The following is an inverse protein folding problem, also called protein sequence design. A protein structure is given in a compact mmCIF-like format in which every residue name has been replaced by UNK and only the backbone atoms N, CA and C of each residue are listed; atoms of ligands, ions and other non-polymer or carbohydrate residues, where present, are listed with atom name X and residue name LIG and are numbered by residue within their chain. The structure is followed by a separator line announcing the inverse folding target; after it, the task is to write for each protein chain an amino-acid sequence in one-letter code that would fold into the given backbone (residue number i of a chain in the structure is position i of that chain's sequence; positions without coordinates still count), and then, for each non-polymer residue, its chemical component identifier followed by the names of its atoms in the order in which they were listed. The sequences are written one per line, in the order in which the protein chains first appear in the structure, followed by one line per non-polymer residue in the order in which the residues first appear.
data_IF_925162391428
#
_entry.id   IF_925162391428
#
_cell.length_a   1.000
_cell.length_b   1.000
_cell.length_c   1.000
_cell.angle_alpha   90.00
_cell.angle_beta   90.00
_cell.angle_gamma   90.00
#
_symmetry.space_group_name_H-M   'P 1'
#
loop_
_entity.id
_entity.type
_entity.pdbx_description
1 polymer ?
#
# COMPACT_ATOMS: atom_id res chain seq x y z
N UNK A 1 23.50 10.25 9.15
CA UNK A 1 22.30 10.13 9.86
C UNK A 1 21.19 9.66 9.19
N UNK A 2 20.33 8.63 8.39
CA UNK A 2 19.32 8.55 8.38
C UNK A 2 18.00 9.48 8.79
N UNK A 3 17.14 10.44 8.26
CA UNK A 3 16.34 10.75 8.56
C UNK A 3 15.07 10.58 8.01
N UNK A 4 13.92 10.20 9.19
CA UNK A 4 12.93 9.53 9.12
C UNK A 4 12.34 10.83 8.70
N UNK A 5 11.63 10.82 7.94
CA UNK A 5 10.49 11.83 6.63
C UNK A 5 9.04 11.67 7.39
N UNK A 6 8.93 10.26 7.54
CA UNK A 6 7.26 10.08 8.06
C UNK A 6 7.12 8.72 8.29
N UNK A 7 6.32 8.28 9.43
CA UNK A 7 5.30 6.92 9.79
C UNK A 7 4.10 6.92 9.29
N UNK A 8 3.77 5.62 8.77
CA UNK A 8 1.84 5.68 8.73
C UNK A 8 2.05 4.39 9.71
N UNK A 9 0.20 3.78 9.76
CA UNK A 9 -0.33 3.00 10.26
C UNK A 9 -1.31 2.76 10.26
N UNK A 10 -2.08 1.81 9.61
CA UNK A 10 -3.17 1.43 9.09
C UNK A 10 -3.94 0.42 9.70
N UNK A 11 -5.37 -0.28 10.34
CA UNK A 11 -5.56 -1.58 10.53
C UNK A 11 -7.06 -1.41 9.73
N UNK A 12 -7.37 -2.87 9.51
CA UNK A 12 -8.42 -3.14 8.52
C UNK A 12 -9.06 -4.52 9.06
N UNK A 13 -10.28 -3.91 9.64
CA UNK A 13 -11.76 -4.91 9.92
C UNK A 13 -11.75 -5.80 8.65
N UNK A 14 -11.78 -6.97 9.13
CA UNK A 14 -11.74 -8.09 7.02
C UNK A 14 -12.94 -8.00 7.24
N UNK A 15 -14.05 -7.91 7.88
CA UNK A 15 -15.41 -8.84 7.61
C UNK A 15 -15.76 -7.22 7.23
N UNK A 16 -15.58 -5.95 7.65
CA UNK A 16 -15.92 -4.60 6.85
C UNK A 16 -15.28 -4.54 5.08
N UNK A 17 -14.15 -5.27 5.17
CA UNK A 17 -13.43 -5.02 4.23
C UNK A 17 -14.06 -5.80 3.28
N UNK A 18 -14.50 -7.13 3.57
CA UNK A 18 -15.00 -8.35 2.78
C UNK A 18 -16.43 -7.85 2.13
N UNK A 19 -17.22 -6.79 2.78
CA UNK A 19 -18.87 -6.63 2.61
C UNK A 19 -18.53 -5.10 2.00
N UNK A 20 -17.14 -4.13 1.97
CA UNK A 20 -17.18 -3.52 0.42
C UNK A 20 -16.66 -4.03 -0.45
N UNK A 21 -15.70 -4.77 -0.83
CA UNK A 21 -15.48 -5.66 -1.89
C UNK A 21 -17.35 -6.26 -2.85
N UNK A 22 -17.50 -6.75 -1.95
CA UNK A 22 -18.54 -7.76 -2.08
C UNK A 22 -19.95 -6.80 -2.65
N UNK A 23 -19.92 -5.49 -1.99
CA UNK A 23 -20.79 -4.47 -2.30
C UNK A 23 -20.62 -3.54 -3.83
N UNK A 24 -19.86 -3.60 -3.77
CA UNK A 24 -19.20 -2.77 -4.84
C UNK A 24 -18.16 -3.38 -5.84
N UNK A 25 -18.09 -4.22 -6.81
CA UNK A 25 -16.95 -5.56 -7.47
C UNK A 25 -15.52 -4.30 -7.87
N UNK A 26 -16.01 -3.55 -8.56
CA UNK A 26 -15.18 -2.78 -9.16
C UNK A 26 -14.04 -2.10 -8.38
N UNK A 27 -14.02 -2.40 -6.81
CA UNK A 27 -13.21 -1.60 -5.93
C UNK A 27 -12.26 -2.36 -5.73
N UNK A 28 -11.92 -4.05 -6.13
CA UNK A 28 -11.08 -4.63 -5.89
C UNK A 28 -10.11 -4.24 -7.18
N UNK A 29 -10.18 -3.80 -8.58
CA UNK A 29 -9.63 -3.72 -9.48
C UNK A 29 -9.49 -2.24 -9.52
N UNK A 30 -9.96 -0.93 -8.67
CA UNK A 30 -9.58 -0.04 -8.73
C UNK A 30 -8.20 0.32 -7.34
N UNK A 31 -8.56 -0.48 -6.09
CA UNK A 31 -7.29 -0.50 -5.35
C UNK A 31 -6.36 -1.91 -5.71
N UNK A 32 -6.43 -2.15 -6.20
CA UNK A 32 -5.40 -3.60 -6.97
C UNK A 32 -5.04 -3.67 -7.93
N UNK A 33 -3.53 -3.58 -8.63
CA UNK A 33 -3.37 -3.95 -9.31
C UNK A 33 -3.60 -5.47 -10.10
N UNK A 34 -3.70 -5.74 -11.00
CA UNK A 34 -4.21 -7.43 -11.75
C UNK A 34 -3.21 -8.47 -10.94
N UNK A 35 -2.19 -8.47 -10.54
CA UNK A 35 -0.95 -9.40 -10.29
C UNK A 35 -1.78 -9.36 -8.53
N UNK A 36 -2.44 -8.66 -8.11
CA UNK A 36 -2.81 -8.64 -6.28
C UNK A 36 -4.24 -8.67 -6.31
N UNK A 37 -4.97 -9.24 -7.32
CA UNK A 37 -6.54 -9.07 -7.36
C UNK A 37 -6.57 -10.50 -6.98
N UNK A 38 -6.09 -11.58 -6.87
CA UNK A 38 -6.32 -12.98 -6.74
C UNK A 38 -5.86 -13.54 -5.45
N UNK A 39 -5.17 -12.86 -4.61
CA UNK A 39 -4.80 -13.08 -3.65
C UNK A 39 -6.24 -13.60 -2.08
N UNK A 40 -5.87 -14.15 -1.43
CA UNK A 40 -6.60 -14.38 -0.19
C UNK A 40 -7.37 -13.14 0.59
N UNK A 41 -8.26 -13.21 0.81
CA UNK A 41 -9.21 -11.80 1.40
C UNK A 41 -8.31 -11.05 2.52
N UNK A 42 -7.73 -11.77 3.48
CA UNK A 42 -6.69 -11.61 4.71
C UNK A 42 -5.61 -10.78 3.92
N UNK A 43 -4.89 -11.53 3.16
CA UNK A 43 -3.55 -10.74 2.10
C UNK A 43 -4.18 -9.60 1.30
N UNK A 44 -5.14 -9.41 0.68
CA UNK A 44 -5.73 -8.23 0.12
C UNK A 44 -5.99 -6.94 1.21
N UNK A 45 -6.37 -7.66 2.46
CA UNK A 45 -6.64 -6.77 3.49
C UNK A 45 -5.40 -5.80 4.08
N UNK A 46 -4.52 -6.75 4.51
CA UNK A 46 -3.32 -6.03 4.81
C UNK A 46 -2.31 -5.59 3.80
N UNK A 47 -2.83 -5.61 2.42
CA UNK A 47 -2.10 -4.68 1.69
C UNK A 47 -2.91 -3.51 0.94
N UNK A 48 -4.34 -3.25 1.41
CA UNK A 48 -4.87 -2.48 1.69
C UNK A 48 -4.05 -1.76 2.97
N UNK A 49 -3.95 -1.76 4.07
CA UNK A 49 -3.67 -1.28 5.43
C UNK A 49 -2.54 -0.99 4.37
N UNK A 50 -1.69 -1.25 4.24
CA UNK A 50 0.05 -0.93 3.74
C UNK A 50 -0.02 -0.10 2.76
N UNK A 51 -0.89 -0.20 1.99
CA UNK A 51 -1.08 1.52 1.01
C UNK A 51 -2.04 2.04 1.85
N UNK A 52 -2.63 2.47 2.24
CA UNK A 52 -3.00 3.71 3.34
C UNK A 52 -1.90 3.55 4.58
N UNK A 53 -1.37 2.66 4.78
CA UNK A 53 0.01 3.40 5.82
C UNK A 53 1.20 3.96 5.11
N UNK A 54 1.46 3.80 3.78
CA UNK A 54 2.74 4.54 3.11
C UNK A 54 1.36 5.55 2.77
N UNK A 55 0.80 5.95 2.52
CA UNK A 55 -0.24 7.68 1.93
C UNK A 55 -0.08 8.18 3.40
N UNK A 56 -0.13 8.04 4.55
CA UNK A 56 0.09 8.23 5.51
C UNK A 56 1.42 9.06 6.17
N UNK A 57 2.54 7.81 5.83
CA UNK A 57 4.07 8.26 6.23
C UNK A 57 4.38 9.47 4.81
N UNK A 58 3.95 9.50 3.58
CA UNK A 58 4.14 10.15 2.55
C UNK A 58 3.57 11.83 2.61
N UNK A 59 2.19 11.53 3.66
CA UNK A 59 1.63 13.03 4.00
C UNK A 59 0.90 13.84 2.92
N UNK A 60 1.05 13.23 1.79
CA UNK A 60 0.49 14.39 0.15
C UNK A 60 -0.20 12.58 -0.49
N UNK A 61 -1.39 13.17 -0.65
CA UNK A 61 -2.18 11.53 -1.72
C UNK A 61 -2.75 12.40 -3.05
N UNK A 62 -2.41 13.78 -2.99
CA UNK A 62 -3.20 14.41 -4.36
C UNK A 62 -2.45 13.33 -5.54
N UNK A 63 -3.23 13.12 -6.45
CA UNK A 63 -3.04 12.56 -7.69
C UNK A 63 -2.20 11.11 -7.09
N UNK A 64 -2.05 10.57 -6.09
CA UNK A 64 -1.18 9.40 -5.71
C UNK A 64 -2.33 8.14 -6.35
N UNK A 65 -2.11 7.31 -7.15
CA UNK A 65 -2.64 5.77 -7.51
C UNK A 65 -2.79 5.10 -6.74
N UNK A 66 -3.94 4.14 -6.43
CA UNK A 66 -3.52 2.80 -5.85
C UNK A 66 -2.56 1.90 -6.37
N UNK A 67 -2.80 2.31 -7.70
CA UNK A 67 -1.57 1.05 -8.82
C UNK A 67 0.11 1.64 -8.53
N UNK A 68 0.27 2.84 -8.37
CA UNK A 68 1.45 3.49 -8.15
C UNK A 68 2.38 2.80 -6.29
N UNK A 69 1.32 2.12 -5.89
CA UNK A 69 1.97 1.54 -4.71
C UNK A 69 1.61 0.18 -4.92
N UNK A 70 2.51 -0.63 -5.24
CA UNK A 70 2.91 -2.08 -5.31
C UNK A 70 3.12 -2.97 -3.74
N UNK A 71 2.49 -3.84 -3.26
CA UNK A 71 3.03 -4.54 -1.90
C UNK A 71 4.01 -6.44 -2.84
N UNK A 72 5.13 -6.25 -2.95
CA UNK A 72 5.60 -7.48 -3.50
C UNK A 72 7.25 -7.90 -2.33
N UNK A 73 7.05 -9.32 -2.33
CA UNK A 73 7.63 -9.78 -1.50
C UNK A 73 9.54 -9.25 -1.85
N UNK A 74 10.16 -9.03 -0.97
CA UNK A 74 11.79 -9.17 -1.43
C UNK A 74 12.63 -10.21 -1.83
N UNK A 75 13.59 -10.46 -1.99
CA UNK A 75 14.59 -11.40 -1.90
C UNK A 75 14.26 -12.73 -0.99
N UNK A 76 14.38 -12.37 0.18
CA UNK A 76 13.97 -13.30 1.09
C UNK A 76 12.21 -13.58 1.57
N UNK A 77 11.39 -13.20 1.09
CA UNK A 77 10.09 -13.04 0.99
C UNK A 77 9.57 -12.42 1.46
N UNK A 78 9.95 -11.35 2.45
CA UNK A 78 9.51 -10.40 3.45
C UNK A 78 8.43 -8.97 2.73
N UNK A 79 7.71 -8.98 3.13
CA UNK A 79 6.82 -7.79 2.79
C UNK A 79 7.61 -6.00 2.09
N UNK A 80 8.07 -5.57 1.00
CA UNK A 80 8.03 -4.70 0.40
C UNK A 80 7.34 -4.21 -0.38
N UNK A 81 7.66 -2.16 -0.80
CA UNK A 81 6.99 -1.95 -1.57
C UNK A 81 7.85 -0.82 -2.50
N UNK A 82 7.02 -1.17 -3.85
CA UNK A 82 7.85 -0.40 -4.68
C UNK A 82 6.73 0.27 -5.34
N UNK A 83 7.21 1.70 -5.50
CA UNK A 83 6.13 2.79 -5.82
C UNK A 83 6.54 2.99 -7.50
N UNK A 84 5.67 3.57 -7.97
CA UNK A 84 5.69 4.60 -9.02
C UNK A 84 4.67 5.51 -9.92
N UNK A 85 4.86 6.05 -10.64
CA UNK A 85 4.06 7.43 -10.79
C UNK A 85 3.96 8.39 -10.05
N UNK A 86 2.96 8.89 -9.55
CA UNK A 86 2.74 10.10 -8.66
C UNK A 86 3.36 9.87 -7.54
N UNK A 87 3.60 8.27 -6.71
CA UNK A 87 3.93 7.94 -5.61
C UNK A 87 5.43 8.24 -5.82
N UNK A 88 5.62 7.67 -6.87
CA UNK A 88 7.53 7.49 -7.15
C UNK A 88 7.95 9.06 -6.93
N UNK A 89 7.71 10.29 -7.60
CA UNK A 89 7.63 11.05 -7.82
C UNK A 89 7.95 12.38 -6.51
N UNK A 90 6.57 11.81 -5.29
CA UNK A 90 6.70 12.26 -4.13
C UNK A 90 7.64 11.57 -3.09
N UNK A 91 8.15 10.70 -3.37
CA UNK A 91 9.63 10.17 -2.71
C UNK A 91 10.55 10.40 -3.17
N UNK A 92 10.66 10.97 -4.41
CA UNK A 92 11.95 10.99 -4.78
C UNK A 92 11.98 13.00 -4.41
N UNK A 93 11.16 13.74 -4.67
CA UNK A 93 10.72 15.14 -4.41
C UNK A 93 11.61 15.23 -2.73
N UNK A 94 11.02 14.35 -1.74
CA UNK A 94 11.44 14.15 -0.37
C UNK A 94 12.38 13.68 0.31
N UNK A 95 13.31 13.50 -1.29
CA UNK A 95 14.55 12.97 -0.37
C UNK A 95 14.51 11.37 -0.16
N UNK A 96 13.66 11.03 0.10
CA UNK A 96 13.02 9.49 0.96
C UNK A 96 14.12 8.52 0.17
N UNK A 97 14.80 7.70 0.94
CA UNK A 97 15.99 6.76 0.26
C UNK A 97 15.32 4.84 0.47
N UNK A 98 15.23 5.03 1.19
CA UNK A 98 14.07 4.14 1.69
C UNK A 98 12.78 4.33 2.56
N UNK A 99 11.97 2.55 1.82
CA UNK A 99 11.17 2.43 2.27
C UNK A 99 10.85 1.53 3.22
N UNK A 100 10.30 1.16 4.57
CA UNK A 100 10.47 0.10 5.20
C UNK A 100 8.37 -0.23 5.75
N UNK A 101 8.25 -1.55 5.19
CA UNK A 101 7.42 -2.09 5.73
C UNK A 101 6.82 -3.19 6.58
N UNK A 102 6.09 -3.46 7.37
CA UNK A 102 6.11 -4.77 8.17
C UNK A 102 4.21 -4.84 7.80
N UNK A 103 4.02 -6.14 8.25
CA UNK A 103 2.56 -6.39 7.93
C UNK A 103 2.10 -7.45 9.29
N UNK A 104 1.13 -7.40 9.75
CA UNK A 104 0.15 -8.45 10.45
C UNK A 104 -1.30 -8.56 9.76
N UNK A 105 -1.92 -9.74 10.62
CA UNK A 105 -3.04 -10.18 9.96
C UNK A 105 -3.95 -11.17 11.23
#
# INVERSE_FOLDING_TARGET
MGRIVGIGVDVVDLARFERALSRTPRLRERLFAENERDLPLRSLAGRFAAKEALMKALGATDGVGWHDMRVVPDAEGNPDIVVSGRAAEIVAARGIASLHLSMSH
#
